data_IF_629759792627
#
_entry.id   IF_629759792627
#
_cell.length_a   1.000
_cell.length_b   1.000
_cell.length_c   1.000
_cell.angle_alpha   90.00
_cell.angle_beta   90.00
_cell.angle_gamma   90.00
#
_symmetry.space_group_name_H-M   'P 1'
#
loop_
_entity.id
_entity.type
_entity.pdbx_description
1 polymer ?
#
# COMPACT_ATOMS: atom_id res chain seq x y z
N UNK A 1 5.63 11.52 13.42
CA UNK A 1 6.50 11.27 15.17
C UNK A 1 7.45 10.44 14.82
N UNK A 2 8.08 11.19 16.30
CA UNK A 2 9.44 10.65 16.91
C UNK A 2 9.26 9.15 17.29
N UNK A 3 10.29 9.09 17.21
CA UNK A 3 10.53 7.17 17.61
C UNK A 3 10.23 7.34 19.59
N UNK A 4 9.29 5.88 19.63
CA UNK A 4 9.24 5.48 20.97
C UNK A 4 8.86 4.50 20.91
N UNK A 5 9.18 3.83 22.23
CA UNK A 5 9.12 2.27 22.38
C UNK A 5 7.97 1.64 21.70
N UNK A 6 6.69 2.23 22.41
CA UNK A 6 5.96 1.45 21.48
C UNK A 6 4.81 2.63 20.93
N UNK A 7 4.21 1.86 19.61
CA UNK A 7 3.84 2.95 18.38
C UNK A 7 2.62 3.37 18.83
N UNK A 8 1.56 2.51 19.33
CA UNK A 8 -0.06 2.65 19.20
C UNK A 8 -0.58 3.58 19.49
N UNK A 9 -0.29 3.96 20.51
CA UNK A 9 -1.14 5.36 21.14
C UNK A 9 -0.82 6.83 20.44
N UNK A 10 0.58 6.88 19.90
CA UNK A 10 0.78 7.85 19.09
C UNK A 10 1.23 8.07 17.86
N UNK A 11 0.30 6.71 16.87
CA UNK A 11 0.02 6.33 15.92
C UNK A 11 -1.56 6.57 15.95
N UNK A 12 -1.94 6.33 16.59
CA UNK A 12 -3.52 6.04 16.65
C UNK A 12 -3.96 7.97 16.76
N UNK A 13 -3.29 8.93 17.80
CA UNK A 13 -3.24 10.30 17.32
C UNK A 13 -2.81 10.62 16.15
N UNK A 14 -1.61 10.42 15.93
CA UNK A 14 -1.17 10.53 14.40
C UNK A 14 -2.01 10.80 13.43
N UNK A 15 -3.36 9.64 13.27
CA UNK A 15 -4.34 9.16 12.08
C UNK A 15 -5.15 10.04 12.29
N UNK A 16 -5.81 10.11 13.91
CA UNK A 16 -6.89 11.21 14.05
C UNK A 16 -6.53 12.38 14.03
N UNK A 17 -5.71 12.90 14.33
CA UNK A 17 -5.36 14.31 13.63
C UNK A 17 -4.88 14.73 12.32
N UNK A 18 -4.61 13.45 11.65
CA UNK A 18 -4.32 14.05 10.10
C UNK A 18 -5.83 14.02 9.56
N UNK A 19 -6.32 12.99 9.77
CA UNK A 19 -8.00 12.54 8.91
C UNK A 19 -9.24 13.51 9.64
N UNK A 20 -8.56 13.78 10.71
CA UNK A 20 -9.50 15.49 11.50
C UNK A 20 -9.32 16.50 10.33
N UNK A 21 -8.18 17.08 10.07
CA UNK A 21 -7.57 18.22 9.33
C UNK A 21 -8.38 17.49 7.93
N UNK A 22 -7.73 16.74 7.07
CA UNK A 22 -8.01 15.82 5.83
C UNK A 22 -10.34 16.67 6.35
N UNK A 23 -10.79 15.69 6.79
CA UNK A 23 -12.33 16.54 6.87
C UNK A 23 -12.87 17.95 6.94
N UNK A 24 -11.89 18.25 8.22
CA UNK A 24 -12.17 20.17 7.96
C UNK A 24 -11.75 20.85 7.13
N UNK A 25 -11.00 20.39 6.12
CA UNK A 25 -11.14 21.10 5.15
C UNK A 25 -12.01 20.60 3.94
N UNK A 26 -12.64 19.42 3.97
CA UNK A 26 -13.47 19.60 3.24
C UNK A 26 -12.65 18.66 2.22
N UNK A 27 -11.75 17.45 2.34
CA UNK A 27 -11.28 16.74 1.44
C UNK A 27 -11.57 15.52 2.00
N UNK A 28 -12.83 15.21 1.58
CA UNK A 28 -13.84 13.67 2.36
C UNK A 28 -13.07 12.50 1.90
N UNK A 29 -12.16 11.98 1.11
CA UNK A 29 -11.98 10.66 0.55
C UNK A 29 -10.36 11.08 0.68
N UNK A 30 -9.86 10.31 1.73
CA UNK A 30 -8.53 10.07 1.00
C UNK A 30 -8.33 8.64 0.69
N UNK A 31 -7.20 8.86 -0.41
CA UNK A 31 -7.31 7.51 -1.46
C UNK A 31 -5.84 7.08 -1.60
N UNK A 32 -4.75 7.74 -1.12
CA UNK A 32 -3.41 7.20 -0.97
C UNK A 32 -2.84 7.61 0.61
N UNK A 33 -2.08 6.31 1.43
CA UNK A 33 -1.30 6.54 2.45
C UNK A 33 -0.14 5.90 2.58
N UNK A 34 0.71 6.71 3.15
CA UNK A 34 2.49 5.70 3.13
C UNK A 34 2.78 6.34 4.39
N UNK A 35 3.59 4.96 5.14
CA UNK A 35 3.83 4.78 6.10
C UNK A 35 4.85 4.17 6.44
N UNK A 36 5.99 4.95 6.61
CA UNK A 36 7.54 4.67 6.50
C UNK A 36 7.75 4.51 8.50
N UNK A 37 8.29 3.31 8.55
CA UNK A 37 8.78 2.39 10.48
C UNK A 37 9.98 2.75 10.44
N UNK A 38 10.61 3.13 11.25
CA UNK A 38 11.53 2.52 12.34
C UNK A 38 11.82 0.99 12.83
N UNK A 39 12.59 0.25 12.37
CA UNK A 39 12.79 -0.95 13.29
C UNK A 39 11.64 -1.62 13.08
N UNK A 40 10.93 -1.72 11.39
CA UNK A 40 9.72 -2.52 11.28
C UNK A 40 9.64 -3.54 11.77
N UNK A 41 10.54 -4.87 11.91
CA UNK A 41 10.16 -5.64 12.26
C UNK A 41 11.21 -6.16 13.96
N UNK A 42 11.48 -5.42 14.57
CA UNK A 42 11.99 -4.97 16.07
C UNK A 42 10.68 -5.09 16.95
N UNK A 43 10.86 -5.78 17.94
CA UNK A 43 10.16 -5.85 18.98
C UNK A 43 10.20 -4.49 19.72
N UNK A 44 9.04 -4.35 20.05
CA UNK A 44 9.02 -2.76 21.55
C UNK A 44 9.27 -3.52 22.44
N UNK A 45 8.98 -2.84 23.90
CA UNK A 45 9.30 -2.76 24.81
C UNK A 45 8.77 -4.16 25.69
N UNK A 46 7.25 -4.07 24.95
CA UNK A 46 6.52 -5.33 25.37
C UNK A 46 6.37 -6.62 24.79
N UNK A 47 7.79 -7.37 23.72
CA UNK A 47 8.08 -7.86 23.01
C UNK A 47 7.11 -7.88 21.84
N UNK A 48 6.54 -7.14 21.26
CA UNK A 48 5.37 -7.04 20.27
C UNK A 48 5.82 -6.30 19.13
N UNK A 49 5.95 -7.13 18.01
CA UNK A 49 6.89 -6.57 17.00
C UNK A 49 5.72 -4.91 16.58
N UNK A 50 7.15 -4.21 16.02
CA UNK A 50 6.53 -2.98 16.00
C UNK A 50 5.67 -2.52 14.93
N UNK A 51 5.72 -3.40 13.43
CA UNK A 51 4.41 -3.34 12.32
C UNK A 51 3.20 -3.58 12.70
N UNK A 52 3.18 -4.63 14.39
CA UNK A 52 1.81 -5.09 14.74
C UNK A 52 1.45 -3.66 15.77
N UNK A 53 2.46 -3.26 16.82
CA UNK A 53 2.13 -2.61 17.37
C UNK A 53 1.64 -1.36 16.66
N UNK A 54 2.23 -0.68 15.14
CA UNK A 54 1.42 0.64 14.64
C UNK A 54 0.57 -0.20 13.85
N UNK A 55 -0.20 -1.31 13.59
CA UNK A 55 -1.43 -1.39 12.83
C UNK A 55 -2.09 -1.89 13.88
N UNK A 56 -2.23 -1.85 15.51
CA UNK A 56 -2.97 -1.71 16.46
C UNK A 56 -3.42 0.11 16.71
N UNK A 57 -2.45 1.15 16.70
CA UNK A 57 -2.78 2.32 16.56
C UNK A 57 -3.36 2.74 15.58
N UNK A 58 -2.98 2.36 14.32
CA UNK A 58 -3.69 2.72 12.58
C UNK A 58 -5.29 1.99 12.99
N UNK A 59 -5.22 1.00 13.09
CA UNK A 59 -6.42 1.00 13.16
C UNK A 59 -7.80 1.45 14.30
N UNK A 60 -7.28 1.96 15.67
CA UNK A 60 -7.66 2.97 16.49
C UNK A 60 -7.97 4.21 16.07
N UNK A 61 -6.96 4.58 15.01
CA UNK A 61 -6.96 6.15 14.38
C UNK A 61 -8.15 5.89 13.36
N UNK A 62 -8.24 5.10 12.53
CA UNK A 62 -9.60 5.01 11.64
C UNK A 62 -10.88 4.33 12.37
N UNK A 63 -10.98 4.36 13.60
CA UNK A 63 -12.12 3.53 14.22
C UNK A 63 -12.99 4.95 15.06
N UNK A 64 -11.60 5.56 15.68
CA UNK A 64 -12.11 6.92 16.27
C UNK A 64 -12.37 8.04 15.02
N UNK A 65 -12.10 8.17 13.97
CA UNK A 65 -12.35 8.91 12.61
C UNK A 65 -13.52 8.31 12.23
N UNK A 66 -14.58 6.90 12.57
CA UNK A 66 -15.56 6.54 11.65
C UNK A 66 -15.67 6.07 10.76
N UNK A 67 -13.84 5.67 10.19
CA UNK A 67 -13.97 5.32 8.79
C UNK A 67 -14.12 4.33 8.34
N UNK A 68 -15.38 3.71 7.46
CA UNK A 68 -15.52 2.06 7.55
C UNK A 68 -14.60 2.33 6.71
N UNK A 69 -14.66 0.03 6.68
CA UNK A 69 -13.87 -0.47 6.49
C UNK A 69 -13.39 -0.94 4.40
N UNK A 70 -14.81 -0.33 3.82
CA UNK A 70 -14.94 -0.25 2.52
C UNK A 70 -14.47 1.16 1.85
N UNK A 71 -14.13 2.51 3.15
CA UNK A 71 -13.61 3.76 3.05
C UNK A 71 -11.86 3.74 2.86
N UNK A 72 -11.31 2.86 3.25
CA UNK A 72 -9.97 2.86 3.98
C UNK A 72 -9.86 2.64 2.09
N UNK A 73 -8.71 3.68 2.43
CA UNK A 73 -7.30 3.26 1.08
C UNK A 73 -6.25 2.95 0.73
N UNK A 74 -6.00 2.79 -0.55
CA UNK A 74 -3.96 2.09 -0.78
C UNK A 74 -3.49 2.50 0.43
N UNK A 75 -2.59 1.88 0.47
CA UNK A 75 -1.65 1.51 2.15
C UNK A 75 -0.07 0.90 1.49
N UNK A 76 0.82 1.88 2.00
CA UNK A 76 2.00 1.17 2.35
C UNK A 76 2.79 1.60 3.63
N UNK A 77 3.00 -0.37 4.04
CA UNK A 77 3.75 0.32 5.54
C UNK A 77 4.96 -0.49 5.33
N UNK A 78 5.51 0.13 5.25
CA UNK A 78 7.74 -0.24 4.52
C UNK A 78 8.85 0.43 5.89
N UNK A 79 9.56 -0.71 6.12
CA UNK A 79 10.53 -0.38 7.40
C UNK A 79 11.67 0.42 6.76
N UNK A 80 11.91 1.46 7.62
CA UNK A 80 13.51 1.57 7.30
C UNK A 80 14.49 1.40 8.41
N UNK A 81 15.61 1.63 8.54
CA UNK A 81 17.12 1.13 9.73
C UNK A 81 16.67 1.75 11.00
N UNK A 82 16.14 3.04 10.83
CA UNK A 82 15.72 3.48 12.67
C UNK A 82 15.04 4.81 12.39
N UNK A 83 14.28 5.05 13.62
CA UNK A 83 13.82 6.15 13.79
C UNK A 83 12.00 5.71 13.90
N UNK A 84 11.25 7.16 14.56
CA UNK A 84 9.55 6.97 14.62
C UNK A 84 9.16 6.78 13.04
N UNK A 85 7.90 6.71 12.98
CA UNK A 85 7.06 6.56 12.34
C UNK A 85 6.45 8.07 11.27
N UNK A 86 6.58 7.92 10.15
CA UNK A 86 5.61 9.10 9.12
C UNK A 86 5.11 8.54 8.77
N UNK A 87 4.18 9.25 8.45
CA UNK A 87 2.21 8.85 7.59
C UNK A 87 1.96 9.96 6.99
N UNK A 88 2.24 9.90 5.13
CA UNK A 88 1.68 10.77 4.34
C UNK A 88 0.16 10.53 3.45
N UNK A 89 -0.10 11.22 3.70
CA UNK A 89 -2.00 11.09 3.62
C UNK A 89 -2.14 11.97 2.46
N UNK A 90 -2.66 11.60 1.32
CA UNK A 90 -3.18 12.14 -0.41
C UNK A 90 -4.70 11.82 0.05
N UNK A 91 -5.31 13.14 -0.39
CA UNK A 91 -6.43 13.52 -0.41
C UNK A 91 -7.17 14.61 -1.64
N UNK A 92 -8.10 14.31 -2.02
CA UNK A 92 -8.47 15.42 -3.06
C UNK A 92 -10.36 15.70 -3.03
N UNK A 93 -10.94 16.73 -3.66
CA UNK A 93 -11.71 16.92 -3.48
C UNK A 93 -12.75 16.83 -4.65
N UNK A 94 -11.76 16.55 -5.57
CA UNK A 94 -12.16 16.44 -7.24
C UNK A 94 -12.14 14.52 -7.48
N UNK A 95 -12.78 14.29 -8.63
CA UNK A 95 -13.11 13.13 -8.74
C UNK A 95 -13.77 11.84 -8.26
N UNK A 96 -13.81 10.56 -8.75
CA UNK A 96 -14.60 9.31 -7.79
C UNK A 96 -13.37 8.87 -7.37
N UNK A 97 -13.46 8.45 -6.41
CA UNK A 97 -12.56 6.92 -6.02
C UNK A 97 -13.44 5.63 -5.52
N UNK A 98 -12.52 4.62 -6.05
CA UNK A 98 -12.65 3.48 -5.75
C UNK A 98 -11.76 2.84 -5.38
N UNK A 99 -12.09 2.28 -4.00
CA UNK A 99 -10.97 1.66 -3.53
C UNK A 99 -11.04 0.08 -3.66
N UNK A 100 -10.49 -0.89 -4.32
CA UNK A 100 -10.38 -2.11 -4.75
C UNK A 100 -9.31 -3.26 -3.96
N UNK A 101 -10.06 -4.03 -4.28
CA UNK A 101 -9.52 -5.67 -3.26
C UNK A 101 -8.80 -6.21 -4.50
N UNK A 102 -7.60 -7.36 -4.24
CA UNK A 102 -7.17 -8.31 -5.45
C UNK A 102 -7.86 -9.71 -4.73
N UNK A 103 -8.66 -9.86 -6.41
CA UNK A 103 -8.95 -11.69 -5.68
C UNK A 103 -7.84 -12.79 -5.48
N UNK A 104 -6.85 -12.01 -5.73
CA UNK A 104 -5.88 -13.40 -5.53
C UNK A 104 -5.44 -13.05 -3.66
N UNK A 105 -5.90 -12.20 -3.09
CA UNK A 105 -5.52 -11.56 -1.61
C UNK A 105 -6.59 -11.38 -1.03
N UNK A 106 -6.82 -11.77 0.37
CA UNK A 106 -7.65 -11.41 1.91
C UNK A 106 -7.16 -10.65 1.70
N UNK A 107 -8.36 -9.15 1.96
CA UNK A 107 -8.70 -7.66 2.30
C UNK A 107 -7.82 -8.16 3.47
N UNK A 108 -6.76 -7.08 3.42
CA UNK A 108 -5.95 -7.12 4.60
C UNK A 108 -6.37 -6.84 6.32
N UNK A 109 -7.42 -5.98 6.40
CA UNK A 109 -8.80 -5.97 7.32
C UNK A 109 -9.12 -7.58 7.58
N UNK A 110 -8.89 -8.12 7.18
CA UNK A 110 -9.91 -9.36 7.77
C UNK A 110 -8.19 -10.87 8.13
N UNK A 111 -7.03 -10.05 8.04
CA UNK A 111 -6.59 -11.08 8.16
C UNK A 111 -6.34 -11.95 9.42
N UNK A 112 -6.12 -13.03 9.54
CA UNK A 112 -6.71 -13.88 10.86
C UNK A 112 -4.85 -13.08 12.45
N UNK A 113 -5.70 -12.88 13.57
CA UNK A 113 -4.77 -12.98 14.46
C UNK A 113 -3.29 -13.21 14.55
N UNK A 114 -2.73 -14.55 14.04
CA UNK A 114 -1.62 -15.18 13.25
C UNK A 114 -0.73 -13.97 13.13
N UNK A 115 -1.30 -13.04 12.95
CA UNK A 115 -0.72 -11.19 12.13
C UNK A 115 -0.45 -10.59 12.68
N UNK A 116 -1.06 -10.52 14.38
CA UNK A 116 -0.91 -9.26 15.15
C UNK A 116 -2.37 -9.36 16.10
N UNK A 117 -2.79 -8.58 17.00
CA UNK A 117 -3.93 -8.15 17.66
C UNK A 117 -4.60 -7.42 16.56
N UNK A 118 -4.46 -6.72 15.63
CA UNK A 118 -5.61 -5.96 15.36
C UNK A 118 -4.84 -6.19 13.71
N UNK A 119 -5.72 -6.20 12.36
CA UNK A 119 -5.20 -6.69 11.61
C UNK A 119 -5.05 -5.04 10.66
N UNK A 120 -3.79 -4.73 9.47
CA UNK A 120 -4.07 -4.24 8.82
C UNK A 120 -4.89 -3.32 8.11
N UNK A 121 -5.05 -2.21 8.42
CA UNK A 121 -6.15 -1.22 7.55
C UNK A 121 -5.81 -0.23 6.42
N UNK A 122 -5.95 -1.15 5.15
CA UNK A 122 -6.07 -0.61 3.88
C UNK A 122 -6.44 -1.32 2.54
N UNK A 123 -6.92 -1.20 1.51
CA UNK A 123 -7.52 -1.37 0.54
C UNK A 123 -6.15 -1.85 -0.42
N UNK A 124 -6.51 -2.99 -1.41
CA UNK A 124 -5.26 -3.61 -2.23
C UNK A 124 -4.58 -2.46 -3.55
N UNK A 125 -6.09 -1.59 -3.61
CA UNK A 125 -5.58 -0.29 -4.76
C UNK A 125 -7.13 0.53 -4.42
N UNK A 126 -6.60 2.11 -4.85
CA UNK A 126 -7.48 2.99 -5.19
C UNK A 126 -7.33 3.36 -6.94
N UNK A 127 -8.66 3.32 -7.16
CA UNK A 127 -8.68 4.19 -8.39
C UNK A 127 -9.41 5.80 -8.34
N UNK A 128 -8.64 6.78 -8.44
CA UNK A 128 -8.81 8.03 -8.57
C UNK A 128 -9.65 8.13 -9.94
N UNK A 129 -11.02 8.65 -10.54
CA UNK A 129 -11.30 8.67 -11.97
C UNK A 129 -11.72 10.26 -12.22
N UNK A 130 -11.08 10.67 -12.69
CA UNK A 130 -11.77 12.19 -13.21
C UNK A 130 -11.76 11.72 -14.53
N UNK A 131 -12.45 13.06 -14.92
CA UNK A 131 -13.11 13.66 -16.30
C UNK A 131 -12.91 12.46 -17.66
N UNK A 132 -11.91 12.55 -17.58
CA UNK A 132 -10.58 12.35 -18.96
C UNK A 132 -9.69 11.20 -18.89
N UNK A 133 -9.12 10.80 -17.37
CA UNK A 133 -8.33 9.94 -16.87
C UNK A 133 -8.78 8.68 -15.75
N UNK A 134 -7.91 8.13 -15.35
CA UNK A 134 -8.28 7.30 -14.03
C UNK A 134 -7.00 6.66 -14.09
N UNK A 135 -7.12 7.14 -12.46
CA UNK A 135 -5.34 6.62 -12.02
C UNK A 135 -5.61 5.56 -11.14
N UNK A 136 -4.67 3.88 -10.92
CA UNK A 136 -4.66 3.43 -9.82
C UNK A 136 -3.35 3.51 -9.12
N UNK A 137 -3.72 4.09 -7.87
CA UNK A 137 -2.64 3.86 -6.88
C UNK A 137 -2.70 2.12 -6.31
N UNK A 138 -1.81 1.82 -6.45
CA UNK A 138 -1.84 0.46 -6.08
C UNK A 138 -0.64 0.85 -4.75
N UNK A 139 -0.89 -0.23 -3.88
CA UNK A 139 -0.52 -0.29 -2.54
C UNK A 139 0.61 -1.11 -2.74
N UNK A 140 1.41 -1.49 -1.15
CA UNK A 140 2.42 -2.13 -1.12
C UNK A 140 2.03 -3.19 -1.55
N UNK A 141 2.43 -3.90 -2.29
CA UNK A 141 2.25 -5.35 -3.07
C UNK A 141 3.58 -6.37 -3.05
N UNK A 142 3.41 -7.21 -2.33
CA UNK A 142 4.35 -8.64 -1.90
C UNK A 142 3.79 -9.86 -2.34
N UNK A 143 4.82 -10.68 -2.06
CA UNK A 143 4.48 -12.07 -2.21
C UNK A 143 3.37 -12.65 -1.48
N UNK A 144 2.25 -12.61 -1.90
CA UNK A 144 1.15 -13.51 -1.11
C UNK A 144 -0.14 -13.32 -1.45
N UNK A 145 -0.48 -14.64 -1.65
CA UNK A 145 -2.40 -15.55 -1.48
C UNK A 145 -2.62 -15.72 -0.77
N UNK A 146 -4.07 -15.08 -0.71
CA UNK A 146 -5.17 -14.80 0.31
C UNK A 146 -4.21 -13.89 1.63
N UNK A 147 -3.82 -14.50 2.77
CA UNK A 147 -3.05 -13.97 3.46
C UNK A 147 -1.95 -14.73 3.78
N UNK A 148 -1.26 -15.66 3.32
CA UNK A 148 -0.11 -16.31 3.13
C UNK A 148 0.87 -15.52 2.45
N UNK A 149 2.30 -15.58 3.08
CA UNK A 149 3.60 -15.73 2.29
C UNK A 149 3.98 -16.37 1.23
N UNK A 150 3.71 -16.70 0.01
CA UNK A 150 4.56 -17.15 -0.61
C UNK A 150 5.96 -17.30 -1.52
N UNK A 151 6.55 -18.35 -1.91
CA UNK A 151 7.88 -18.42 -2.70
C UNK A 151 8.79 -17.99 -1.32
N UNK A 152 10.18 -18.71 -1.45
CA UNK A 152 11.63 -18.80 -0.28
C UNK A 152 12.45 -17.86 -1.35
N UNK A 153 12.36 -17.99 -1.89
CA UNK A 153 13.35 -16.50 -2.95
C UNK A 153 12.75 -15.65 -3.72
N UNK A 154 14.19 -14.78 -4.02
CA UNK A 154 13.44 -13.19 -4.18
C UNK A 154 12.71 -13.51 -5.55
N UNK A 155 13.20 -14.30 -6.51
CA UNK A 155 12.75 -14.09 -7.89
C UNK A 155 10.87 -15.16 -8.11
N UNK A 156 10.89 -15.91 -6.93
CA UNK A 156 9.64 -16.68 -6.83
C UNK A 156 8.64 -15.68 -6.36
N UNK A 157 9.42 -14.67 -4.60
CA UNK A 157 8.23 -13.40 -4.75
C UNK A 157 8.42 -12.32 -5.57
N UNK A 158 9.37 -12.16 -6.41
CA UNK A 158 9.03 -11.51 -7.58
C UNK A 158 8.03 -11.47 -8.54
N UNK A 159 7.61 -12.79 -9.27
CA UNK A 159 6.88 -13.52 -9.92
C UNK A 159 5.47 -13.30 -9.35
N UNK A 160 5.71 -14.24 -8.13
CA UNK A 160 4.15 -13.56 -7.47
C UNK A 160 3.59 -11.99 -6.86
N UNK A 161 4.39 -11.61 -7.15
CA UNK A 161 4.14 -10.15 -7.21
C UNK A 161 3.96 -9.22 -7.99
N UNK A 162 4.37 -9.58 -9.15
CA UNK A 162 3.64 -9.06 -10.59
C UNK A 162 2.75 -9.63 -10.83
N UNK A 163 2.27 -10.94 -10.88
CA UNK A 163 0.59 -11.37 -11.01
C UNK A 163 -0.54 -10.74 -9.95
N UNK A 164 -0.17 -10.95 -8.72
CA UNK A 164 -0.61 -9.70 -7.66
C UNK A 164 -1.05 -8.22 -8.63
N UNK A 165 -0.11 -7.74 -9.08
CA UNK A 165 -0.08 -6.62 -9.36
C UNK A 165 -1.20 -6.28 -10.95
N UNK A 166 -0.61 -7.09 -11.72
CA UNK A 166 -1.42 -7.83 -13.18
C UNK A 166 -2.89 -8.07 -12.56
N UNK A 167 -3.33 -8.56 -11.52
CA UNK A 167 -4.73 -9.26 -11.41
C UNK A 167 -5.33 -7.82 -10.23
N UNK A 168 -4.91 -6.99 -9.77
CA UNK A 168 -5.32 -5.81 -9.12
C UNK A 168 -5.45 -5.03 -10.48
N UNK A 169 -4.86 -4.59 -11.54
CA UNK A 169 -4.71 -3.80 -12.77
C UNK A 169 -6.25 -4.06 -13.25
N UNK A 170 -5.94 -5.52 -13.69
CA UNK A 170 -7.35 -5.95 -14.31
C UNK A 170 -8.60 -6.02 -13.35
N UNK A 171 -8.72 -6.16 -12.24
CA UNK A 171 -10.20 -5.93 -11.39
C UNK A 171 -10.20 -4.23 -11.23
N UNK A 172 -9.55 -3.43 -11.39
CA UNK A 172 -9.66 -2.07 -11.73
C UNK A 172 -10.08 -1.63 -12.94
N UNK A 173 -9.38 -2.15 -13.79
CA UNK A 173 -10.14 -1.80 -15.29
C UNK A 173 -11.50 -2.31 -15.35
N UNK A 174 -11.74 -3.70 -15.03
CA UNK A 174 -13.21 -4.51 -14.68
C UNK A 174 -14.06 -3.01 -13.83
N UNK A 175 -13.86 -2.77 -13.03
CA UNK A 175 -14.57 -1.92 -12.06
C UNK A 175 -14.99 -0.92 -12.80
N UNK A 176 -13.87 -0.20 -13.36
CA UNK A 176 -13.86 1.07 -14.13
C UNK A 176 -14.84 0.85 -15.57
N UNK A 177 -14.78 -0.44 -15.55
CA UNK A 177 -15.95 -0.79 -16.97
C UNK A 177 -17.40 -1.55 -16.73
N UNK A 178 -17.31 -1.54 -15.03
CA UNK A 178 -18.35 -1.40 -14.33
C UNK A 178 -19.28 -0.05 -14.49
N UNK A 179 -18.67 0.49 -14.05
CA UNK A 179 -18.97 2.45 -13.58
C UNK A 179 -19.22 3.10 -15.16
N UNK A 180 -19.42 2.51 -15.96
CA UNK A 180 -19.22 2.92 -17.63
C UNK A 180 -18.39 3.54 -18.46
N UNK A 181 -17.27 3.18 -17.90
CA UNK A 181 -15.86 3.81 -18.41
C UNK A 181 -15.35 3.11 -19.89
N UNK A 182 -14.98 3.44 -21.02
CA UNK A 182 -14.45 2.74 -21.74
C UNK A 182 -13.06 2.87 -21.61
N UNK A 183 -12.18 1.94 -21.37
CA UNK A 183 -11.20 1.97 -21.50
C UNK A 183 -9.94 1.20 -22.60
N UNK A 184 -9.10 1.97 -23.02
CA UNK A 184 -8.30 1.88 -24.87
C UNK A 184 -7.21 0.94 -23.94
N UNK A 185 -6.91 0.81 -22.87
CA UNK A 185 -4.98 0.55 -22.55
C UNK A 185 -4.62 1.06 -21.20
N UNK A 186 -3.51 1.32 -20.79
CA UNK A 186 -2.72 1.88 -20.02
C UNK A 186 -1.74 1.69 -19.44
N UNK A 187 -1.19 1.99 -18.45
CA UNK A 187 0.84 1.81 -18.05
C UNK A 187 1.01 2.55 -16.87
N UNK A 188 2.05 2.26 -16.33
CA UNK A 188 2.71 2.64 -15.31
C UNK A 188 3.06 3.92 -15.73
N UNK A 189 2.87 5.22 -15.02
CA UNK A 189 3.39 6.03 -14.33
C UNK A 189 4.55 6.43 -13.46
N UNK A 190 4.68 5.44 -12.35
CA UNK A 190 5.50 5.48 -11.82
C UNK A 190 5.64 3.59 -10.76
N UNK A 191 6.86 3.64 -10.14
CA UNK A 191 6.78 2.62 -9.31
C UNK A 191 7.64 3.23 -8.16
N UNK A 192 7.70 2.09 -6.58
CA UNK A 192 8.76 1.83 -5.78
C UNK A 192 8.54 0.72 -5.45
N UNK A 193 9.90 0.03 -5.54
CA UNK A 193 10.88 -1.19 -5.65
C UNK A 193 11.12 -0.95 -4.13
N UNK A 194 10.87 -1.58 -2.85
CA UNK A 194 11.18 -1.96 -1.85
C UNK A 194 11.82 -2.95 -1.58
N UNK A 195 13.76 -3.64 -1.12
CA UNK A 195 14.01 -4.88 -1.58
C UNK A 195 14.96 -5.36 -0.30
N UNK A 196 14.69 -6.52 0.56
CA UNK A 196 15.03 -6.35 2.14
C UNK A 196 16.68 -6.66 1.52
N UNK A 197 17.45 -6.99 1.14
CA UNK A 197 18.67 -7.49 1.14
C UNK A 197 19.62 -6.57 -0.18
N UNK A 198 20.56 -5.87 -0.29
CA UNK A 198 21.36 -5.26 -1.01
C UNK A 198 21.55 -6.16 -1.90
N UNK A 199 22.44 -7.14 -2.03
CA UNK A 199 22.32 -8.42 -2.83
C UNK A 199 21.44 -8.71 -4.09
N UNK A 200 20.06 -8.41 -3.36
CA UNK A 200 18.90 -8.37 -4.49
C UNK A 200 18.40 -7.01 -5.56
N UNK A 201 18.88 -6.45 -4.67
CA UNK A 201 18.46 -4.96 -5.02
C UNK A 201 18.75 -4.25 -6.65
N UNK A 202 19.87 -5.04 -7.37
CA UNK A 202 19.98 -4.57 -8.60
C UNK A 202 19.12 -5.15 -9.95
N UNK A 203 19.07 -6.62 -9.37
CA UNK A 203 18.65 -7.30 -9.94
C UNK A 203 17.11 -7.08 -10.00
N UNK A 204 16.30 -7.21 -9.03
CA UNK A 204 14.96 -6.79 -8.51
C UNK A 204 14.57 -5.53 -9.47
N UNK A 205 15.23 -4.59 -9.02
CA UNK A 205 15.10 -3.37 -9.88
C UNK A 205 15.11 -3.17 -11.52
N UNK A 206 16.19 -4.08 -12.37
CA UNK A 206 16.56 -4.21 -13.65
C UNK A 206 14.72 -4.84 -13.82
N UNK A 207 14.72 -6.48 -13.24
CA UNK A 207 13.19 -6.82 -13.47
C UNK A 207 12.10 -6.20 -13.57
N UNK A 208 12.16 -5.55 -12.63
CA UNK A 208 10.78 -4.75 -11.89
C UNK A 208 10.64 -3.53 -13.17
N UNK A 209 11.65 -2.74 -13.70
CA UNK A 209 11.70 -1.77 -14.93
C UNK A 209 11.32 -2.41 -16.04
N UNK A 210 12.09 -3.36 -16.27
CA UNK A 210 11.85 -4.48 -17.65
C UNK A 210 10.15 -4.42 -17.79
N UNK A 211 9.72 -5.34 -16.83
CA UNK A 211 8.29 -5.98 -17.01
C UNK A 211 7.38 -4.47 -16.66
N UNK A 212 7.51 -3.31 -15.97
CA UNK A 212 6.68 -2.20 -16.04
C UNK A 212 6.79 -1.45 -17.00
N UNK A 213 8.04 -1.49 -18.01
CA UNK A 213 8.40 -0.46 -18.80
C UNK A 213 8.73 0.83 -18.10
N UNK A 214 9.40 0.63 -17.06
CA UNK A 214 10.06 2.15 -16.58
C UNK A 214 11.35 2.18 -16.31
N UNK A 215 11.37 3.41 -15.96
CA UNK A 215 13.20 4.18 -16.40
C UNK A 215 13.46 3.90 -14.32
N UNK A 216 14.41 4.35 -14.58
CA UNK A 216 15.28 4.21 -12.86
C UNK A 216 14.46 5.31 -12.29
N UNK A 217 13.99 6.58 -12.91
CA UNK A 217 13.78 7.57 -12.04
C UNK A 217 12.04 7.55 -11.86
N UNK A 218 11.52 7.09 -12.84
CA UNK A 218 10.04 6.26 -12.14
C UNK A 218 9.79 5.46 -11.82
N UNK A 219 10.94 4.41 -11.62
CA UNK A 219 10.96 3.01 -11.14
C UNK A 219 12.40 3.22 -9.61
N UNK A 220 12.29 4.12 -8.85
CA UNK A 220 13.26 3.84 -7.64
C UNK A 220 13.59 2.66 -7.01
N UNK A 221 14.64 1.82 -6.69
CA UNK A 221 14.59 0.86 -5.84
C UNK A 221 15.44 1.40 -4.49
N UNK A 222 14.52 0.98 -3.72
CA UNK A 222 15.00 0.91 -1.91
C UNK A 222 15.80 0.11 -1.19
N UNK A 223 16.45 0.15 -0.56
CA UNK A 223 16.86 -1.06 0.88
C UNK A 223 15.96 -0.66 1.89
N UNK A 224 15.32 -1.37 1.88
CA UNK A 224 13.84 -1.74 3.28
C UNK A 224 13.23 -2.64 3.32
N UNK A 225 12.93 -2.75 5.06
CA UNK A 225 12.87 -3.96 5.37
C UNK A 225 10.93 -4.08 5.05
N UNK A 226 10.20 -5.12 4.68
CA UNK A 226 8.84 -5.39 4.61
C UNK A 226 8.21 -5.92 5.87
N UNK A 227 7.02 -5.40 5.95
CA UNK A 227 6.05 -5.89 6.92
C UNK A 227 5.88 -7.00 7.50
N UNK A 228 6.72 -8.13 6.76
CA UNK A 228 7.17 -9.50 7.42
C UNK A 228 8.37 -9.94 6.92
N UNK A 229 8.74 -10.63 7.74
CA UNK A 229 10.42 -11.44 7.81
C UNK A 229 10.66 -11.85 7.01
N UNK A 230 9.66 -12.98 6.25
CA UNK A 230 9.74 -14.05 5.22
C UNK A 230 9.27 -12.82 3.84
N UNK A 231 9.13 -11.98 3.85
CA UNK A 231 8.66 -10.76 2.22
C UNK A 231 10.28 -10.57 2.49
N UNK A 232 10.50 -10.55 0.62
CA UNK A 232 12.28 -10.20 0.91
C UNK A 232 11.80 -9.19 -0.59
N UNK A 233 10.66 -8.97 -0.29
CA UNK A 233 10.56 -7.38 -1.93
C UNK A 233 9.23 -6.76 -1.41
N UNK A 234 8.54 -5.77 -1.85
CA UNK A 234 7.18 -5.06 -2.01
C UNK A 234 7.51 -4.29 -3.01
N UNK A 235 6.55 -4.02 -3.69
CA UNK A 235 6.00 -3.18 -5.14
C UNK A 235 4.95 -2.21 -5.16
N UNK A 236 5.06 -0.83 -4.89
CA UNK A 236 4.05 -0.47 -5.24
C UNK A 236 4.04 0.71 -6.27
N UNK A 237 2.79 1.55 -7.40
CA UNK A 237 2.85 1.99 -7.87
C UNK A 237 1.94 3.05 -7.98
N UNK A 238 1.42 3.70 -9.52
CA UNK A 238 0.94 4.23 -10.05
C UNK A 238 0.29 3.91 -11.57
N UNK A 239 -0.63 3.51 -11.48
CA UNK A 239 -0.92 2.79 -13.04
C UNK A 239 -2.15 3.98 -13.98
N UNK A 240 -1.78 4.40 -14.71
CA UNK A 240 -2.98 5.16 -15.49
C UNK A 240 -3.82 4.57 -16.53
N UNK A 241 -4.80 4.16 -16.67
CA UNK A 241 -5.88 4.01 -17.47
C UNK A 241 -6.32 4.92 -18.75
N UNK A 242 -5.95 4.74 -19.65
CA UNK A 242 -6.46 5.71 -20.79
C UNK A 242 -7.62 5.29 -21.58
N UNK A 243 -8.46 6.00 -20.90
CA UNK A 243 -9.93 6.19 -21.54
C UNK A 243 -10.15 6.75 -22.97
N UNK A 244 -11.17 6.31 -23.68
CA UNK A 244 -11.69 7.02 -25.04
C UNK A 244 -12.06 7.99 -24.70
N UNK A 245 -11.87 9.29 -25.65
CA UNK A 245 -12.65 10.36 -25.74
C UNK A 245 -14.29 10.19 -26.44
N UNK A 246 -14.56 11.24 -25.40
CA UNK A 246 -15.96 11.11 -25.64
C UNK A 246 -16.31 11.33 -26.94
#
# INVERSE_FOLDING_TARGET
>A
MDDEDELADRVAQLYRCALDVIKARGYSHPYRIWNYIGNINAPNSRGLERYRDFCKGRAEGFDTSRTPFNDLPAGTGIGFASGGVTAIFFSSKQGRFFHIENPLQMPAYHYPDQYGPRSPSFARGTIHALSGEAHLFISGTASVRSHETIGSTVDEQLRITFENIETLIENGRLKLIGEGRRIRGGGFESAKIYVRHESDLRRVAARAREHFKLDAEQAPALLSDICRTDLLLEIEGVYKFSLYEN
#
